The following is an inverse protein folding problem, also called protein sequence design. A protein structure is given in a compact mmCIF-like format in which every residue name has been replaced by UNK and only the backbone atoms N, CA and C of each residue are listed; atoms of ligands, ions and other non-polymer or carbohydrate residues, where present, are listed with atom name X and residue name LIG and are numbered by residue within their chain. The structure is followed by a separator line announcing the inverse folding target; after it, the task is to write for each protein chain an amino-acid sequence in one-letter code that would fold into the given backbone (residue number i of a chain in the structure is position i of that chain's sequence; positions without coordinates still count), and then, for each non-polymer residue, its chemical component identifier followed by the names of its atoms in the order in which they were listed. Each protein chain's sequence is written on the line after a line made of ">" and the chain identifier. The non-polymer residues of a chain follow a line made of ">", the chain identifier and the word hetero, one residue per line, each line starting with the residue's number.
data_IF_210580877776
#
_entry.id   IF_210580877776
#
_cell.length_a   1.000
_cell.length_b   1.000
_cell.length_c   1.000
_cell.angle_alpha   90.00
_cell.angle_beta   90.00
_cell.angle_gamma   90.00
#
_symmetry.space_group_name_H-M   'P 1'
#
loop_
_entity.id
_entity.type
_entity.pdbx_description
1 polymer ?
#
# COMPACT_ATOMS: atom_id res chain seq x y z
N UNK A 1 5.58 -12.18 21.24
CA UNK A 1 5.24 -13.70 20.45
C UNK A 1 4.80 -13.19 18.95
N UNK A 2 4.64 -13.89 18.24
CA UNK A 2 3.65 -13.18 16.95
C UNK A 2 2.50 -13.88 16.81
N UNK A 3 1.75 -12.97 15.73
CA UNK A 3 -0.06 -12.95 16.03
C UNK A 3 -0.25 -13.76 14.43
N UNK A 4 0.39 -13.67 13.61
CA UNK A 4 0.23 -13.94 12.33
C UNK A 4 1.40 -14.71 11.40
N UNK A 5 1.32 -15.39 10.73
CA UNK A 5 2.19 -15.31 9.53
C UNK A 5 1.96 -15.11 8.24
N UNK A 6 2.27 -14.40 7.15
CA UNK A 6 2.35 -13.34 6.18
C UNK A 6 2.73 -13.96 5.19
N UNK A 7 2.18 -13.74 4.33
CA UNK A 7 3.06 -14.83 2.94
C UNK A 7 2.52 -13.59 1.62
N UNK A 8 3.38 -13.31 0.63
CA UNK A 8 3.36 -12.91 -0.51
C UNK A 8 3.72 -13.80 -1.62
N UNK A 9 2.77 -13.59 -2.41
CA UNK A 9 2.53 -14.87 -3.70
C UNK A 9 2.84 -13.82 -5.50
N UNK A 10 3.94 -13.82 -6.07
CA UNK A 10 4.43 -13.76 -7.24
C UNK A 10 3.66 -14.66 -8.36
N UNK A 11 2.63 -13.82 -8.56
CA UNK A 11 2.09 -14.47 -10.01
C UNK A 11 2.80 -14.07 -11.34
N UNK A 12 3.13 -16.31 -11.80
CA UNK A 12 4.24 -15.94 -13.18
C UNK A 12 3.75 -16.95 -13.95
N UNK A 13 3.28 -16.72 -15.05
CA UNK A 13 3.18 -17.86 -15.88
C UNK A 13 1.74 -18.72 -16.02
N UNK A 14 0.88 -17.95 -14.59
CA UNK A 14 -0.66 -18.27 -14.21
C UNK A 14 -0.11 -18.76 -12.66
N UNK A 15 1.41 -19.10 -12.61
CA UNK A 15 1.40 -19.66 -11.36
C UNK A 15 1.83 -18.50 -9.94
N UNK A 16 0.73 -18.95 -8.83
CA UNK A 16 1.20 -18.43 -7.85
C UNK A 16 1.93 -18.85 -6.90
N UNK A 17 3.38 -18.38 -6.96
CA UNK A 17 4.86 -19.16 -6.29
C UNK A 17 4.86 -18.15 -4.88
N UNK A 18 4.73 -18.53 -3.88
CA UNK A 18 5.45 -18.32 -2.34
C UNK A 18 6.72 -17.81 -2.70
N UNK A 19 6.92 -16.39 -2.57
CA UNK A 19 8.08 -15.68 -2.41
C UNK A 19 8.59 -14.99 -1.54
N UNK A 20 7.62 -14.92 -0.16
CA UNK A 20 8.30 -13.96 1.13
C UNK A 20 7.44 -14.77 2.27
N UNK A 21 7.94 -14.79 3.17
CA UNK A 21 7.30 -15.67 4.33
C UNK A 21 7.79 -14.32 5.45
N UNK A 22 6.45 -13.89 6.57
CA UNK A 22 6.91 -12.93 7.33
C UNK A 22 6.30 -13.41 9.00
N UNK A 23 6.61 -13.55 10.00
CA UNK A 23 5.91 -13.49 11.18
C UNK A 23 6.01 -12.30 11.43
N UNK A 24 4.88 -11.91 11.75
CA UNK A 24 4.10 -10.34 12.36
C UNK A 24 3.65 -10.47 13.74
N UNK A 25 4.05 -9.30 14.18
CA UNK A 25 3.83 -9.43 15.99
C UNK A 25 2.19 -8.92 16.04
N UNK A 26 1.45 -8.45 15.10
CA UNK A 26 -0.02 -7.60 14.47
C UNK A 26 -0.06 -7.38 13.40
N UNK A 27 -1.85 -7.11 13.14
CA UNK A 27 -2.49 -6.72 12.16
C UNK A 27 -2.15 -5.25 12.07
N UNK A 28 -0.85 -4.19 12.17
CA UNK A 28 -1.26 -2.72 11.97
C UNK A 28 -0.66 -2.54 11.15
N UNK A 29 -1.07 -1.43 10.44
CA UNK A 29 -0.54 -0.54 9.50
C UNK A 29 1.09 -0.54 9.60
N UNK A 30 1.25 -0.44 10.72
CA UNK A 30 2.54 0.23 10.87
C UNK A 30 3.44 -1.02 10.78
N UNK A 31 2.87 -2.19 11.49
CA UNK A 31 3.64 -3.82 11.00
C UNK A 31 4.06 -4.34 9.44
N UNK A 32 2.90 -3.62 8.60
CA UNK A 32 3.08 -3.97 7.28
C UNK A 32 3.54 -3.05 6.28
N UNK A 33 3.54 -1.54 6.89
CA UNK A 33 4.82 -0.68 6.47
C UNK A 33 6.33 -0.83 6.42
N UNK A 34 6.30 -1.40 7.66
CA UNK A 34 7.69 -1.67 8.31
C UNK A 34 8.01 -3.61 7.67
N UNK A 35 7.14 -4.40 6.90
CA UNK A 35 7.71 -5.31 6.45
C UNK A 35 7.67 -4.99 5.03
N UNK A 36 7.23 -4.03 4.04
CA UNK A 36 7.05 -3.31 2.65
C UNK A 36 8.41 -2.61 3.01
N UNK A 37 8.57 -1.88 4.01
CA UNK A 37 10.39 -1.07 3.87
C UNK A 37 11.31 -2.01 3.78
N UNK A 38 11.57 -2.88 4.72
CA UNK A 38 12.66 -4.23 4.70
C UNK A 38 12.66 -4.92 3.41
N UNK A 39 11.11 -5.27 2.69
CA UNK A 39 11.37 -6.05 1.51
C UNK A 39 11.87 -5.17 0.47
N UNK A 40 11.45 -3.72 0.07
CA UNK A 40 12.31 -2.94 -0.50
C UNK A 40 13.96 -2.88 -0.32
N UNK A 41 14.37 -2.44 1.03
CA UNK A 41 15.67 -2.79 1.30
C UNK A 41 16.42 -3.73 0.89
N UNK A 42 15.56 -4.67 0.83
CA UNK A 42 16.18 -6.21 0.48
C UNK A 42 16.35 -5.77 -1.25
N UNK A 43 15.59 -5.88 -1.70
CA UNK A 43 15.36 -5.64 -3.69
C UNK A 43 16.48 -4.39 -3.98
N UNK A 44 16.69 -3.73 -2.88
CA UNK A 44 17.60 -2.47 -3.19
C UNK A 44 19.23 -3.04 -3.09
N UNK A 45 19.61 -3.89 -2.23
CA UNK A 45 20.31 -4.39 -1.89
C UNK A 45 21.02 -5.47 -3.24
N UNK A 46 19.89 -6.01 -3.54
CA UNK A 46 19.92 -6.66 -5.36
C UNK A 46 20.04 -6.11 -6.27
N UNK A 47 20.02 -5.07 -6.35
CA UNK A 47 19.97 -3.86 -7.77
C UNK A 47 18.95 -4.18 -8.46
N UNK A 48 17.39 -4.40 -7.75
CA UNK A 48 16.21 -4.56 -8.04
C UNK A 48 15.22 -3.85 -7.68
N UNK A 49 14.21 -2.90 -8.59
CA UNK A 49 13.33 -2.30 -7.71
C UNK A 49 11.80 -3.30 -7.33
N UNK A 50 11.36 -3.21 -5.83
CA UNK A 50 10.32 -4.03 -5.80
C UNK A 50 8.77 -3.00 -6.50
N UNK A 51 8.11 -3.31 -7.24
CA UNK A 51 7.41 -2.12 -7.94
C UNK A 51 6.50 -2.96 -8.39
N UNK A 52 5.32 -4.10 -7.88
CA UNK A 52 4.00 -4.50 -8.22
C UNK A 52 3.18 -3.34 -8.93
N UNK A 53 2.65 -4.25 -9.85
CA UNK A 53 1.90 -3.49 -10.87
C UNK A 53 0.34 -3.41 -10.24
N UNK A 54 0.24 -4.97 -9.90
CA UNK A 54 -1.10 -4.79 -9.11
C UNK A 54 -0.51 -5.90 -7.72
N UNK A 55 -1.09 -5.41 -6.41
CA UNK A 55 -1.63 -5.90 -5.57
C UNK A 55 -2.84 -6.36 -5.22
N UNK A 56 -3.44 -7.77 -4.83
CA UNK A 56 -4.47 -8.45 -4.55
C UNK A 56 -3.83 -8.68 -2.72
N UNK A 57 -4.84 -8.23 -2.04
CA UNK A 57 -5.09 -8.60 -0.49
C UNK A 57 -6.08 -9.08 -0.25
N UNK A 58 -6.54 -9.69 0.91
CA UNK A 58 -7.80 -10.40 1.79
C UNK A 58 -8.14 -8.54 2.12
N UNK A 59 -9.03 -8.70 2.97
CA UNK A 59 -9.99 -7.47 3.60
C UNK A 59 -9.19 -6.59 4.55
N UNK A 60 -8.23 -7.32 5.09
CA UNK A 60 -7.51 -6.72 5.89
C UNK A 60 -7.58 -5.15 6.17
N UNK A 61 -7.52 -4.65 7.48
CA UNK A 61 -7.78 -3.07 7.05
C UNK A 61 -6.11 -2.43 7.09
N UNK A 62 -5.44 -3.06 8.26
CA UNK A 62 -4.08 -2.73 8.95
C UNK A 62 -3.58 -2.49 7.26
N UNK A 63 -3.40 -3.85 6.21
CA UNK A 63 -2.91 -4.23 5.14
C UNK A 63 -3.66 -2.92 3.76
N UNK A 64 -4.78 -3.12 3.82
CA UNK A 64 -5.11 -1.94 2.81
C UNK A 64 -4.10 -0.78 2.94
N UNK A 65 -4.60 -0.03 3.96
CA UNK A 65 -4.45 1.04 4.85
C UNK A 65 -2.75 1.79 4.20
N UNK A 66 -1.60 0.16 4.70
CA UNK A 66 -0.59 0.22 3.80
C UNK A 66 -0.31 0.10 2.72
N UNK A 67 -1.14 -0.35 1.80
CA UNK A 67 -0.77 -0.49 0.75
C UNK A 67 -1.14 0.77 -0.50
N UNK A 68 -2.69 1.18 0.17
CA UNK A 68 -3.14 3.03 -0.46
C UNK A 68 -1.90 3.78 -0.01
N UNK A 69 -1.50 3.78 1.15
CA UNK A 69 -0.72 4.78 1.75
C UNK A 69 0.51 4.79 0.72
N UNK A 70 1.06 3.99 0.28
CA UNK A 70 2.09 3.27 -0.46
C UNK A 70 2.38 3.75 -2.28
N UNK A 71 0.69 3.36 -2.59
CA UNK A 71 0.45 3.96 -3.90
C UNK A 71 0.66 4.68 -3.89
N UNK A 72 -0.41 5.91 -3.00
CA UNK A 72 -0.70 7.37 -2.85
C UNK A 72 0.88 8.16 -2.96
N UNK A 73 1.79 7.24 -2.10
CA UNK A 73 3.58 8.53 -2.35
C UNK A 73 4.02 8.24 -3.42
N UNK A 74 3.32 6.78 -3.96
CA UNK A 74 3.99 6.28 -5.39
C UNK A 74 3.92 7.57 -6.20
N UNK A 75 2.49 8.02 -6.45
CA UNK A 75 1.76 8.80 -7.44
C UNK A 75 2.25 9.98 -7.15
N UNK A 76 2.14 10.23 -6.13
CA UNK A 76 2.85 11.76 -5.33
C UNK A 76 4.52 12.16 -5.85
N UNK A 77 5.17 10.86 -5.82
CA UNK A 77 6.69 11.21 -6.17
C UNK A 77 6.52 11.31 -7.70
N UNK A 78 5.80 10.30 -8.60
CA UNK A 78 6.04 10.02 -9.96
C UNK A 78 5.22 11.76 -10.52
N UNK A 79 4.55 12.25 -9.87
CA UNK A 79 3.88 13.83 -10.29
C UNK A 79 5.21 15.01 -9.79
N UNK A 80 6.28 14.68 -9.37
CA UNK A 80 6.97 15.88 -8.75
C UNK A 80 6.00 16.87 -7.60
N UNK A 81 5.00 16.24 -7.35
CA UNK A 81 3.92 16.74 -5.61
C UNK A 81 4.79 16.55 -4.69
N UNK A 82 5.86 16.23 -4.14
CA UNK A 82 6.37 15.63 -3.02
C UNK A 82 6.45 16.81 -2.26
N UNK A 83 7.01 18.15 -2.90
CA UNK A 83 7.11 19.15 -1.64
C UNK A 83 5.48 19.77 -1.40
N UNK A 84 4.63 19.66 -2.47
CA UNK A 84 3.11 20.39 -2.09
C UNK A 84 2.66 19.14 -1.06
N UNK A 85 2.64 18.06 -1.60
CA UNK A 85 2.31 17.41 -0.38
C UNK A 85 2.60 17.23 1.36
N UNK A 86 3.79 18.00 1.61
CA UNK A 86 4.47 17.96 2.38
C UNK A 86 4.06 19.58 3.33
N UNK A 87 3.73 20.58 2.14
CA UNK A 87 3.29 21.94 2.78
C UNK A 87 2.04 22.17 3.03
N UNK A 88 0.98 21.73 2.09
CA UNK A 88 -0.31 21.41 1.64
C UNK A 88 -0.84 20.53 2.94
N UNK A 89 -1.48 21.40 3.73
CA UNK A 89 -2.82 20.45 4.32
C UNK A 89 -3.93 20.09 3.66
N UNK A 90 -4.29 20.62 3.01
CA UNK A 90 -5.77 20.35 2.27
C UNK A 90 -5.18 19.19 1.30
N UNK A 91 -4.40 19.45 0.24
CA UNK A 91 -3.56 18.36 -0.54
C UNK A 91 -3.12 17.21 0.68
N UNK A 92 -2.83 16.89 1.96
CA UNK A 92 -2.70 16.10 2.44
C UNK A 92 -4.07 15.19 3.03
N UNK A 93 -4.87 16.29 3.25
CA UNK A 93 -6.36 15.54 3.50
C UNK A 93 -7.16 15.05 2.23
N UNK A 94 -7.30 15.38 1.59
CA UNK A 94 -7.88 14.97 0.05
C UNK A 94 -6.43 13.60 -0.28
N UNK A 95 -5.31 13.39 -0.21
CA UNK A 95 -5.15 12.30 -0.39
C UNK A 95 -5.31 11.04 0.42
N UNK A 96 -5.85 11.57 1.72
CA UNK A 96 -6.36 10.48 2.90
C UNK A 96 -8.15 10.17 2.26
N UNK A 97 -8.50 10.83 2.05
CA UNK A 97 -10.29 10.76 1.47
C UNK A 97 -9.89 10.21 0.25
N UNK A 98 -8.96 10.21 -0.67
CA UNK A 98 -9.14 9.44 -1.56
C UNK A 98 -8.67 7.89 -1.27
N UNK A 99 -7.85 7.67 -0.45
CA UNK A 99 -7.23 6.13 -0.15
C UNK A 99 -8.68 5.49 0.49
N UNK A 100 -9.20 6.45 1.37
CA UNK A 100 -10.90 6.37 2.00
C UNK A 100 -11.94 5.31 0.64
N UNK A 101 -11.70 6.15 -0.43
CA UNK A 101 -12.70 5.88 -1.60
C UNK A 101 -13.01 4.24 -1.85
N UNK A 102 -11.39 3.73 -1.74
CA UNK A 102 -11.66 2.51 -1.97
C UNK A 102 -12.17 1.71 -1.69
N UNK A 103 -12.80 2.39 -0.17
CA UNK A 103 -13.58 1.21 1.04
C UNK A 103 -14.78 1.42 0.82
N UNK A 104 -15.27 2.21 -0.06
CA UNK A 104 -16.74 2.80 -0.52
C UNK A 104 -17.27 1.80 -0.84
N UNK A 105 -18.53 1.54 -0.77
CA UNK A 105 -20.09 0.81 -2.10
C UNK A 105 -19.51 1.53 -3.42
N UNK A 106 -19.65 0.92 -4.36
CA UNK A 106 -19.40 1.41 -5.72
C UNK A 106 -19.97 2.55 -6.38
N UNK A 107 -21.37 2.62 -5.70
CA UNK A 107 -22.28 3.22 -6.10
C UNK A 107 -22.62 4.68 -5.35
N UNK A 108 -21.29 4.87 -4.05
CA UNK A 108 -21.07 5.78 -3.48
C UNK A 108 -19.83 6.45 -3.47
N UNK A 109 -18.56 5.92 -4.55
CA UNK A 109 -17.55 6.30 -5.41
C UNK A 109 -17.67 7.41 -6.10
N UNK A 110 -18.66 7.73 -6.74
CA UNK A 110 -18.32 9.17 -7.71
C UNK A 110 -19.11 9.93 -7.00
N UNK A 111 -20.06 10.13 -6.19
CA UNK A 111 -20.95 10.97 -5.57
C UNK A 111 -19.99 11.80 -4.33
N UNK A 112 -19.38 10.56 -3.49
CA UNK A 112 -17.81 11.32 -2.64
C UNK A 112 -17.00 11.76 -3.24
N UNK A 113 -16.36 11.14 -4.53
CA UNK A 113 -15.12 12.07 -5.50
C UNK A 113 -15.77 13.20 -5.54
N UNK A 114 -16.59 14.02 -5.71
CA UNK A 114 -17.20 15.03 -5.98
C UNK A 114 -17.08 16.09 -5.00
N UNK A 115 -16.57 15.60 -3.67
CA UNK A 115 -16.54 15.91 -2.10
C UNK A 115 -15.55 16.38 -1.91
N UNK A 116 -14.37 15.56 -2.19
CA UNK A 116 -13.04 15.45 -1.63
C UNK A 116 -12.60 17.04 -1.60
#
# INVERSE_FOLDING_TARGET
>A
MFDQAFTIHGLRFGCNLSCVYGLLPNRKKSTYQQLFKELKSIAALENKLFLPERVVSDSEIGLISALAAECINRRIQSLDLSTTYAEDDEIRSCCRKLMALCLLPLQEVESQFYNL
#
